data_IF_024686895126
#
_entry.id   IF_024686895126
#
_cell.length_a   1.000
_cell.length_b   1.000
_cell.length_c   1.000
_cell.angle_alpha   90.00
_cell.angle_beta   90.00
_cell.angle_gamma   90.00
#
_symmetry.space_group_name_H-M   'P 1'
#
loop_
_entity.id
_entity.type
_entity.pdbx_description
1 polymer ?
#
# COMPACT_ATOMS: atom_id res chain seq x y z
N UNK A 1 -27.56 -24.40 -11.51
CA UNK A 1 -27.20 -22.92 -11.80
C UNK A 1 -27.14 -22.59 -10.88
N UNK A 2 -26.98 -22.72 -11.39
CA UNK A 2 -26.95 -22.09 -11.32
C UNK A 2 -26.84 -21.09 -11.09
N UNK A 3 -26.42 -21.69 -11.14
CA UNK A 3 -26.28 -20.78 -10.90
C UNK A 3 -26.17 -20.31 -10.65
N UNK A 4 -25.96 -20.50 -10.49
CA UNK A 4 -25.78 -19.57 -10.58
C UNK A 4 -25.56 -19.12 -10.45
N UNK A 5 -25.71 -19.88 -10.54
CA UNK A 5 -25.72 -18.90 -10.23
C UNK A 5 -25.42 -18.71 -9.67
N UNK A 6 -25.16 -19.52 -9.99
CA UNK A 6 -24.48 -18.43 -10.40
C UNK A 6 -24.19 -17.75 -10.00
N UNK A 7 -23.68 -18.43 -9.78
CA UNK A 7 -22.98 -18.04 -10.38
C UNK A 7 -23.20 -17.19 -10.40
N UNK A 8 -22.86 -17.76 -10.23
CA UNK A 8 -22.73 -17.28 -10.44
C UNK A 8 -22.51 -16.39 -10.39
N UNK A 9 -22.41 -16.93 -10.71
CA UNK A 9 -21.61 -16.14 -10.57
C UNK A 9 -21.35 -15.49 -10.33
N UNK A 10 -21.23 -16.07 -10.62
CA UNK A 10 -20.14 -15.43 -10.90
C UNK A 10 -19.85 -15.16 -10.92
N UNK A 11 -20.18 -15.35 -10.63
CA UNK A 11 -19.16 -14.14 -10.90
C UNK A 11 -18.53 -14.04 -10.32
N UNK A 12 -17.96 -14.48 -10.42
CA UNK A 12 -17.51 -14.07 -10.11
C UNK A 12 -16.71 -13.81 -9.87
N UNK A 13 -16.91 -14.07 -10.59
CA UNK A 13 -15.70 -13.88 -9.73
C UNK A 13 -15.31 -13.18 -9.22
N UNK A 14 -15.37 -13.92 -9.23
CA UNK A 14 -14.57 -13.08 -8.98
C UNK A 14 -13.90 -12.57 -8.23
N UNK A 15 -13.54 -12.56 -8.22
CA UNK A 15 -13.09 -11.66 -7.87
C UNK A 15 -12.57 -11.37 -6.92
N UNK A 16 -12.54 -11.82 -6.86
CA UNK A 16 -11.67 -11.51 -6.74
C UNK A 16 -11.43 -10.96 -5.49
N UNK A 17 -10.98 -11.51 -5.88
CA UNK A 17 -10.44 -11.45 -5.15
C UNK A 17 -9.66 -10.69 -4.84
N UNK A 18 -9.85 -11.16 -5.71
CA UNK A 18 -8.81 -10.31 -4.86
C UNK A 18 -8.24 -9.47 -4.02
N UNK A 19 -8.61 -8.94 -3.97
CA UNK A 19 -6.88 -8.08 -2.94
C UNK A 19 -7.15 -8.98 -1.93
N UNK A 20 -5.99 -8.92 -1.40
CA UNK A 20 -6.00 -8.74 -0.17
C UNK A 20 -6.56 -8.70 1.08
N UNK A 21 -7.51 -9.03 1.98
CA UNK A 21 -8.12 -8.24 2.75
C UNK A 21 -6.87 -8.10 4.13
N UNK A 22 -5.82 -7.48 3.55
CA UNK A 22 -4.98 -7.11 4.29
C UNK A 22 -4.56 -5.61 4.69
N UNK A 23 -4.11 -4.58 5.76
CA UNK A 23 -4.25 -3.28 6.10
C UNK A 23 -2.57 -3.25 6.90
N UNK A 24 -1.91 -2.29 6.78
CA UNK A 24 -0.77 -1.69 7.43
C UNK A 24 -0.99 -1.24 8.23
N UNK A 25 -0.56 -1.35 9.69
CA UNK A 25 -0.56 -0.02 10.66
C UNK A 25 1.03 0.17 11.24
N UNK A 26 1.43 1.83 11.16
CA UNK A 26 2.25 1.95 11.72
C UNK A 26 2.57 1.50 13.31
N UNK A 27 3.44 0.71 13.80
CA UNK A 27 3.09 0.84 15.45
C UNK A 27 4.04 1.39 16.24
N UNK A 28 5.10 1.83 15.74
CA UNK A 28 6.17 2.21 16.10
C UNK A 28 7.44 2.95 14.89
N UNK A 29 7.70 4.09 15.48
CA UNK A 29 8.75 4.51 14.09
C UNK A 29 9.38 3.71 13.02
N UNK A 30 10.09 2.17 13.84
CA UNK A 30 10.51 1.66 12.61
C UNK A 30 10.07 0.08 12.63
N UNK A 31 8.59 -0.06 13.10
CA UNK A 31 7.63 -1.11 12.50
C UNK A 31 6.69 -0.81 12.35
N UNK A 32 5.91 -1.90 11.20
CA UNK A 32 4.32 -1.71 10.60
C UNK A 32 4.34 -3.43 10.77
N UNK A 33 2.98 -3.04 11.17
CA UNK A 33 2.19 -4.82 11.25
C UNK A 33 1.01 -4.23 10.17
N UNK A 34 1.34 -6.15 9.28
CA UNK A 34 0.23 -6.22 8.68
C UNK A 34 -1.12 -7.14 9.12
N UNK A 35 -2.11 -6.81 9.10
CA UNK A 35 -3.51 -7.24 9.65
C UNK A 35 -4.02 -7.79 8.74
N UNK A 36 -5.25 -8.84 9.48
CA UNK A 36 -6.07 -8.86 8.09
C UNK A 36 -7.26 -8.00 8.88
N UNK A 37 -7.19 -6.85 7.12
CA UNK A 37 -8.99 -6.06 7.69
C UNK A 37 -10.25 -6.37 7.86
N UNK A 38 -10.16 -7.65 8.25
CA UNK A 38 -11.77 -8.15 8.32
C UNK A 38 -11.82 -7.71 10.16
N UNK A 39 -10.69 -8.92 11.09
CA UNK A 39 -10.92 -8.94 12.06
C UNK A 39 -9.63 -8.92 12.75
N UNK A 40 -8.82 -8.15 12.38
CA UNK A 40 -7.77 -7.54 12.76
C UNK A 40 -6.58 -8.68 13.32
N UNK A 41 -6.22 -9.56 13.03
CA UNK A 41 -5.24 -10.82 13.01
C UNK A 41 -3.85 -10.58 12.54
N UNK A 42 -3.18 -10.63 13.34
CA UNK A 42 -1.87 -10.44 13.06
C UNK A 42 -1.41 -11.24 11.60
N UNK A 43 -0.81 -10.59 10.94
CA UNK A 43 -0.50 -11.35 9.96
C UNK A 43 1.01 -11.73 9.59
N UNK A 44 2.02 -10.57 10.29
CA UNK A 44 3.29 -10.58 9.69
C UNK A 44 3.59 -8.70 10.08
N UNK A 45 5.20 -8.87 10.21
CA UNK A 45 5.74 -7.32 10.55
C UNK A 45 6.53 -6.96 9.80
N UNK A 46 7.10 -5.58 9.19
CA UNK A 46 7.60 -5.44 8.28
C UNK A 46 8.95 -3.90 8.65
N UNK A 47 10.20 -4.17 8.97
CA UNK A 47 11.45 -3.31 9.43
C UNK A 47 11.73 -2.67 8.80
N UNK A 48 11.55 -1.85 8.25
CA UNK A 48 11.92 -0.45 6.96
C UNK A 48 13.82 -0.17 7.25
N UNK A 49 14.44 -0.34 6.83
CA UNK A 49 15.50 0.24 7.02
C UNK A 49 15.67 1.72 7.69
N UNK A 50 14.58 2.13 6.85
CA UNK A 50 14.68 3.70 7.02
C UNK A 50 14.22 4.10 8.33
N UNK A 51 13.62 3.30 8.56
CA UNK A 51 12.49 3.74 9.64
C UNK A 51 11.00 4.14 9.06
N UNK A 52 9.52 4.92 10.03
CA UNK A 52 8.43 4.62 9.13
C UNK A 52 7.94 6.22 10.04
N UNK A 53 7.56 7.00 8.63
CA UNK A 53 6.86 7.75 8.82
C UNK A 53 5.68 8.06 8.86
N UNK A 54 5.47 7.51 7.70
CA UNK A 54 3.80 7.32 6.93
C UNK A 54 3.38 5.75 6.59
N UNK A 55 2.86 5.11 6.76
CA UNK A 55 2.09 3.77 6.18
C UNK A 55 0.76 3.86 5.16
N UNK A 56 0.75 3.26 3.80
CA UNK A 56 -0.77 3.24 3.31
C UNK A 56 -0.19 2.10 2.77
N UNK A 57 -1.58 1.92 2.38
CA UNK A 57 -2.20 0.25 1.90
C UNK A 57 -3.88 0.02 1.60
N UNK A 58 -3.61 0.04 0.14
CA UNK A 58 -4.73 -0.64 -0.89
C UNK A 58 -5.31 -2.07 -0.28
N UNK A 59 -4.79 -3.04 0.32
CA UNK A 59 -4.87 -4.21 0.36
C UNK A 59 -4.34 -5.22 -0.78
N UNK A 60 -3.35 -4.56 -1.78
CA UNK A 60 -2.37 -5.05 -2.83
C UNK A 60 -1.21 -5.07 -2.32
N UNK A 61 -1.27 -3.49 -1.99
CA UNK A 61 -0.18 -2.72 -2.35
C UNK A 61 0.81 -2.11 -0.27
N UNK A 62 1.58 -1.96 -0.20
CA UNK A 62 2.12 -1.65 1.40
C UNK A 62 2.67 -0.60 0.86
N UNK A 63 2.86 1.02 0.95
CA UNK A 63 4.03 2.35 0.73
C UNK A 63 3.99 2.77 2.25
N UNK A 64 5.26 2.64 2.62
CA UNK A 64 6.33 2.86 3.65
C UNK A 64 6.94 4.39 3.47
N UNK A 65 6.75 5.25 3.85
CA UNK A 65 7.58 6.61 4.02
C UNK A 65 8.41 6.88 5.03
N UNK A 66 9.48 7.12 5.09
CA UNK A 66 10.71 7.12 5.86
C UNK A 66 10.90 8.47 6.05
N UNK A 67 11.08 8.73 7.25
CA UNK A 67 11.10 10.62 7.39
C UNK A 67 12.78 11.18 6.52
N UNK A 68 13.52 10.00 5.80
CA UNK A 68 14.35 10.83 5.00
C UNK A 68 13.86 10.79 3.48
N UNK A 69 12.34 10.60 2.95
CA UNK A 69 12.22 10.38 1.72
C UNK A 69 11.91 9.45 1.08
N UNK A 70 12.58 8.63 1.50
CA UNK A 70 12.24 7.36 0.32
C UNK A 70 10.75 6.42 1.20
N UNK A 71 10.25 6.06 0.22
CA UNK A 71 8.80 5.11 -0.40
C UNK A 71 9.67 4.09 -0.89
N UNK A 72 8.74 2.94 0.32
CA UNK A 72 9.16 1.71 -0.01
C UNK A 72 7.72 0.83 0.18
N UNK A 73 7.79 -0.02 -1.11
CA UNK A 73 6.96 -0.57 -1.26
C UNK A 73 7.11 -2.19 -1.42
N UNK A 74 5.95 -2.83 -0.77
CA UNK A 74 5.98 -4.10 -0.04
C UNK A 74 4.81 -4.72 -0.85
N UNK A 75 4.68 -5.75 -0.58
CA UNK A 75 3.32 -6.86 -1.48
C UNK A 75 2.77 -7.26 -0.07
N UNK A 76 1.44 -6.94 -0.30
CA UNK A 76 0.40 -6.57 1.02
C UNK A 76 0.04 -8.31 1.85
N UNK A 77 -0.28 -9.15 0.48
CA UNK A 77 -0.25 -10.57 1.19
C UNK A 77 0.68 -10.94 1.87
N UNK A 78 1.95 -11.21 1.62
CA UNK A 78 3.11 -11.99 2.21
C UNK A 78 3.96 -10.57 2.72
N UNK A 79 4.03 -9.55 2.34
CA UNK A 79 5.21 -9.06 3.07
C UNK A 79 6.81 -8.69 2.59
N UNK A 80 6.55 -9.22 1.20
CA UNK A 80 7.76 -8.88 0.41
C UNK A 80 8.13 -7.91 -0.22
N UNK A 81 9.47 -7.15 -0.16
CA UNK A 81 9.97 -5.98 -0.57
C UNK A 81 10.04 -6.34 -2.44
N UNK A 82 9.20 -4.82 -2.93
CA UNK A 82 8.69 -4.68 -3.93
C UNK A 82 10.28 -3.72 -5.03
N UNK A 83 10.54 -2.79 -4.15
CA UNK A 83 11.58 -1.69 -4.70
C UNK A 83 10.82 -0.39 -3.85
N UNK A 84 11.57 0.67 -4.00
CA UNK A 84 11.48 2.28 -3.46
C UNK A 84 11.86 2.85 -4.53
N UNK A 85 11.39 4.12 -4.39
CA UNK A 85 11.23 5.42 -4.33
C UNK A 85 11.98 6.76 -4.06
N UNK A 86 12.12 7.46 -4.46
CA UNK A 86 12.93 8.54 -4.01
C UNK A 86 12.72 10.12 -4.24
N UNK A 87 10.95 10.20 -3.64
CA UNK A 87 10.58 11.26 -3.79
C UNK A 87 10.93 12.57 -3.38
N UNK A 88 11.94 12.55 -2.16
CA UNK A 88 12.90 13.61 -1.82
C UNK A 88 12.12 13.83 -0.27
N UNK A 89 13.08 14.70 0.63
CA UNK A 89 12.69 15.02 1.53
C UNK A 89 11.70 16.11 1.81
N UNK A 90 10.94 16.34 2.79
CA UNK A 90 9.63 17.34 2.74
C UNK A 90 8.75 16.82 2.72
N UNK A 91 8.05 15.17 2.35
CA UNK A 91 7.40 14.80 2.33
C UNK A 91 6.60 14.47 3.37
N UNK A 92 5.57 14.46 3.68
CA UNK A 92 4.78 14.42 5.28
C UNK A 92 3.39 13.48 5.13
N UNK A 93 3.68 12.81 4.31
CA UNK A 93 2.43 11.30 4.02
C UNK A 93 2.72 10.61 3.18
N UNK A 94 2.30 9.55 3.05
CA UNK A 94 1.59 8.54 2.17
C UNK A 94 0.64 7.81 1.94
N UNK A 95 -0.06 7.93 0.98
CA UNK A 95 -1.34 6.21 0.66
C UNK A 95 -1.14 6.16 0.18
N UNK A 96 -2.22 4.94 -0.22
CA UNK A 96 -2.22 3.99 -1.91
C UNK A 96 -3.72 3.96 -2.04
N UNK A 97 -4.14 4.15 -3.21
CA UNK A 97 -5.75 3.67 -3.57
C UNK A 97 -5.50 3.15 -4.73
N UNK A 98 -6.25 2.04 -4.79
CA UNK A 98 -6.79 1.77 -5.98
C UNK A 98 -5.53 1.46 -7.61
N UNK A 99 -4.05 0.76 -6.67
CA UNK A 99 -3.05 0.73 -7.50
C UNK A 99 -1.94 2.19 -7.45
N UNK A 100 -2.43 3.13 -7.08
CA UNK A 100 -1.58 4.42 -6.81
C UNK A 100 -1.10 4.91 -5.72
N UNK A 101 0.07 5.31 -5.65
CA UNK A 101 0.64 5.67 -4.41
C UNK A 101 0.85 7.04 -4.51
N UNK A 102 -0.13 8.09 -3.72
CA UNK A 102 0.43 9.05 -3.27
C UNK A 102 0.96 9.78 -2.27
N UNK A 103 2.68 10.32 -2.55
CA UNK A 103 2.67 10.86 -1.86
C UNK A 103 2.53 12.58 -1.89
N UNK A 104 2.09 12.80 -0.54
CA UNK A 104 2.15 14.01 -0.23
C UNK A 104 3.77 14.90 0.54
N UNK A 105 3.09 16.47 0.43
CA UNK A 105 4.61 17.43 0.72
C UNK A 105 3.11 18.54 0.85
N UNK A 106 3.96 19.37 1.55
CA UNK A 106 2.93 20.44 1.75
C UNK A 106 1.67 21.35 1.02
N UNK A 107 2.72 21.59 -0.53
CA UNK A 107 2.17 21.98 -1.87
C UNK A 107 1.77 21.17 -3.13
N UNK A 108 2.55 19.61 -2.82
CA UNK A 108 2.54 19.34 -3.84
C UNK A 108 2.35 17.62 -3.25
N UNK A 109 1.43 17.16 -4.68
CA UNK A 109 1.40 15.50 -4.12
C UNK A 109 1.89 14.68 -5.47
N UNK A 110 2.36 13.76 -5.39
CA UNK A 110 3.08 13.11 -6.04
C UNK A 110 2.32 11.83 -6.66
N UNK A 111 2.28 11.12 -7.86
CA UNK A 111 1.50 9.63 -7.84
C UNK A 111 2.67 8.93 -8.81
N UNK A 112 2.22 7.69 -8.06
CA UNK A 112 3.60 6.35 -8.59
C UNK A 112 2.52 5.74 -8.49
N UNK A 113 2.57 4.23 -9.91
CA UNK A 113 1.86 3.42 -9.60
C UNK A 113 2.70 2.08 -8.96
N UNK A 114 1.58 1.64 -7.90
CA UNK A 114 1.67 0.85 -6.99
C UNK A 114 2.91 -0.11 -7.65
N UNK A 115 2.39 -1.09 -8.50
CA UNK A 115 3.16 -2.46 -9.27
C UNK A 115 4.68 -2.55 -9.17
N UNK A 116 4.82 -1.24 -10.04
CA UNK A 116 6.23 -0.95 -10.69
C UNK A 116 6.92 0.28 -10.42
N UNK A 117 6.31 1.26 -9.40
CA UNK A 117 7.02 2.22 -8.77
C UNK A 117 7.22 3.35 -9.66
N UNK A 118 6.59 3.53 -10.91
CA UNK A 118 6.69 4.32 -11.95
C UNK A 118 6.00 6.10 -11.68
N UNK A 119 6.80 6.57 -12.04
CA UNK A 119 5.80 8.04 -11.42
C UNK A 119 4.98 8.22 -12.82
N UNK A 120 3.88 8.82 -11.91
CA UNK A 120 2.57 8.90 -13.11
C UNK A 120 2.30 10.73 -13.36
N UNK A 121 2.89 11.42 -12.23
CA UNK A 121 2.89 12.70 -12.41
C UNK A 121 2.25 13.76 -11.33
N UNK A 122 2.28 14.95 -10.98
CA UNK A 122 2.14 15.42 -9.83
C UNK A 122 1.17 16.44 -9.81
N UNK A 123 0.52 17.01 -8.71
CA UNK A 123 -0.48 18.20 -8.66
C UNK A 123 -0.07 19.25 -7.46
N UNK A 124 0.20 20.70 -8.08
CA UNK A 124 0.97 21.55 -7.03
C UNK A 124 -0.81 22.23 -6.02
N UNK A 125 -0.69 22.79 -5.07
CA UNK A 125 -1.41 23.44 -5.08
C UNK A 125 -1.33 24.65 -3.76
#
# INVERSE_FOLDING_TARGET
MKLLGRLALLGFTITTMSAADVTAVMKSPSLVYRLKGSNGAFLGQIQPSGGVLSVGCDGETIAILSPHGVVSRYNAENGAFMGQMQPGSGCTGVQVTGGVILVQSPHLVRRYNARNGAFMGQSQF
#
